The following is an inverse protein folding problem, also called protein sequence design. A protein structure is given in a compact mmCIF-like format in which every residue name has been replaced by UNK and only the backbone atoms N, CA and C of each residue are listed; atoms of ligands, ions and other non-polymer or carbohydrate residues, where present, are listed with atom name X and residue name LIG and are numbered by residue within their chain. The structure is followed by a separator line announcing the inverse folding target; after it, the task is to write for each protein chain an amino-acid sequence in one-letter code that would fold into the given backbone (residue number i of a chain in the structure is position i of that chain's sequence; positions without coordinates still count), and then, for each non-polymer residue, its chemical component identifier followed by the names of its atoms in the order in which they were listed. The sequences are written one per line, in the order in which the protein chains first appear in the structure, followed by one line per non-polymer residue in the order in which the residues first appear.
data_IF_625940296844
#
_entry.id   IF_625940296844
#
_cell.length_a   1.000
_cell.length_b   1.000
_cell.length_c   1.000
_cell.angle_alpha   90.00
_cell.angle_beta   90.00
_cell.angle_gamma   90.00
#
_symmetry.space_group_name_H-M   'P 1'
#
loop_
_entity.id
_entity.type
_entity.pdbx_description
1 polymer ?
#
# COMPACT_ATOMS: atom_id res chain seq x y z
N UNK A 1 -11.40 6.21 -2.62
CA UNK A 1 -10.08 5.81 -2.83
C UNK A 1 -9.27 4.70 -2.13
N UNK A 2 -8.87 3.91 -2.95
CA UNK A 2 -7.70 2.84 -2.27
C UNK A 2 -6.38 2.61 -2.96
N UNK A 3 -5.19 1.80 -2.21
CA UNK A 3 -4.33 1.70 -2.69
C UNK A 3 -4.39 0.17 -2.56
N UNK A 4 -3.36 0.17 -3.69
CA UNK A 4 -3.27 -1.67 -4.06
C UNK A 4 -2.02 -1.81 -4.16
N UNK A 5 -1.08 -2.92 -3.09
CA UNK A 5 0.20 -2.78 -3.30
C UNK A 5 0.52 -4.43 -3.80
N UNK A 6 1.18 -4.55 -4.46
CA UNK A 6 1.33 -6.35 -5.05
C UNK A 6 2.81 -6.24 -4.40
N UNK A 7 3.49 -7.60 -4.26
CA UNK A 7 4.70 -8.11 -4.59
C UNK A 7 5.32 -9.06 -5.42
N UNK A 8 6.54 -9.09 -5.27
CA UNK A 8 6.78 -10.19 -6.54
C UNK A 8 6.54 -11.85 -5.92
N UNK A 9 6.58 -12.33 -5.26
CA UNK A 9 5.93 -13.53 -4.51
C UNK A 9 4.39 -13.42 -4.72
N UNK A 10 3.60 -12.55 -5.00
CA UNK A 10 1.88 -12.42 -5.67
C UNK A 10 1.59 -11.93 -4.19
N UNK A 11 1.59 -11.62 -3.10
CA UNK A 11 1.13 -10.79 -1.78
C UNK A 11 0.18 -10.26 -2.64
N UNK A 12 -1.08 -9.74 -2.47
CA UNK A 12 -2.19 -8.68 -2.89
C UNK A 12 -2.61 -7.94 -1.28
N UNK A 13 -2.08 -6.51 -0.89
CA UNK A 13 -2.78 -5.73 -0.05
C UNK A 13 -3.51 -4.96 -0.22
N UNK A 14 -4.76 -4.77 -0.31
CA UNK A 14 -5.56 -3.21 -0.30
C UNK A 14 -5.92 -2.16 0.91
N UNK A 15 -5.60 -1.25 0.74
CA UNK A 15 -5.59 0.22 1.49
C UNK A 15 -6.49 0.69 1.60
N UNK A 16 -7.44 1.21 2.39
CA UNK A 16 -8.32 2.30 2.44
C UNK A 16 -7.35 3.72 2.59
N UNK A 17 -7.39 4.67 1.68
CA UNK A 17 -6.77 5.96 2.05
C UNK A 17 -7.03 6.78 3.17
N UNK A 18 -8.29 6.32 3.86
CA UNK A 18 -8.59 6.61 4.50
C UNK A 18 -8.07 6.31 6.20
N UNK A 19 -7.80 5.05 5.86
CA UNK A 19 -6.93 4.60 7.08
C UNK A 19 -5.25 4.91 7.20
N UNK A 20 -5.22 5.40 6.75
CA UNK A 20 -3.47 6.01 6.46
C UNK A 20 -3.44 7.37 7.00
N UNK A 21 -2.48 7.38 7.87
CA UNK A 21 -1.84 8.15 9.14
C UNK A 21 -1.66 9.61 7.89
N UNK A 22 -2.17 10.41 8.37
CA UNK A 22 -1.21 11.68 7.35
C UNK A 22 0.02 11.99 8.12
N UNK A 23 1.26 12.21 7.49
CA UNK A 23 2.72 12.63 7.99
C UNK A 23 2.89 13.45 7.20
N UNK A 24 3.86 14.58 7.65
CA UNK A 24 4.83 15.51 7.17
C UNK A 24 5.46 14.86 5.50
N UNK A 25 5.97 15.86 5.40
CA UNK A 25 6.93 15.62 3.98
C UNK A 25 8.17 15.03 4.09
N UNK A 26 8.97 15.56 5.65
CA UNK A 26 10.07 14.58 6.02
C UNK A 26 9.98 14.04 7.16
N UNK A 27 9.04 13.05 6.84
CA UNK A 27 8.88 11.52 7.78
C UNK A 27 9.35 10.32 6.75
N UNK A 28 9.32 9.28 7.55
CA UNK A 28 9.16 8.10 6.92
C UNK A 28 7.80 7.38 6.42
N UNK A 29 6.86 7.98 6.49
CA UNK A 29 5.45 7.69 6.83
C UNK A 29 4.88 6.74 8.26
N UNK A 30 4.17 5.97 7.73
CA UNK A 30 3.53 4.56 8.04
C UNK A 30 3.76 3.23 7.33
N UNK A 31 3.88 2.35 8.17
CA UNK A 31 3.78 0.94 7.38
C UNK A 31 2.42 0.24 6.93
N UNK A 32 2.35 0.08 5.89
CA UNK A 32 1.22 -0.46 5.27
C UNK A 32 1.42 -2.42 5.26
N UNK A 33 1.95 -2.57 4.76
CA UNK A 33 2.39 -3.72 4.70
C UNK A 33 3.16 -4.37 5.82
N UNK A 34 3.57 -5.64 6.43
CA UNK A 34 4.36 -6.16 6.77
C UNK A 34 5.02 -7.53 6.03
N UNK A 35 6.20 -7.23 5.12
CA UNK A 35 6.52 -8.63 4.29
C UNK A 35 7.49 -9.47 5.10
N UNK A 36 7.05 -10.39 5.76
CA UNK A 36 7.51 -11.54 6.15
C UNK A 36 8.64 -12.40 5.86
N UNK A 37 8.49 -12.60 4.52
CA UNK A 37 9.29 -13.49 3.58
C UNK A 37 10.62 -12.40 3.20
N UNK A 38 11.94 -12.84 3.83
CA UNK A 38 13.02 -11.85 3.44
C UNK A 38 13.23 -11.51 2.38
N UNK A 39 12.60 -12.51 1.42
CA UNK A 39 12.87 -12.46 -0.06
C UNK A 39 12.18 -11.49 -1.27
N UNK A 40 10.93 -11.56 -0.27
CA UNK A 40 9.86 -10.91 -0.92
C UNK A 40 9.93 -9.55 -0.71
N UNK A 41 9.38 -8.76 -1.93
CA UNK A 41 9.62 -6.88 -1.83
C UNK A 41 8.60 -6.74 -2.99
N UNK A 42 8.19 -5.60 -2.46
CA UNK A 42 6.67 -5.19 -3.06
C UNK A 42 7.49 -4.71 -4.82
N UNK A 43 6.68 -4.98 -5.60
CA UNK A 43 7.02 -4.99 -7.48
C UNK A 43 5.86 -3.96 -7.70
N UNK A 44 4.85 -3.66 -7.05
CA UNK A 44 4.27 -2.62 -8.06
C UNK A 44 2.78 -2.16 -6.67
N UNK A 45 2.53 -0.77 -6.97
CA UNK A 45 1.22 0.02 -6.37
C UNK A 45 0.80 0.79 -7.40
N UNK A 46 -0.70 1.01 -6.48
CA UNK A 46 -1.85 1.35 -7.78
C UNK A 46 -2.36 2.27 -7.27
N UNK A 47 -3.16 3.35 -7.61
CA UNK A 47 -4.10 3.83 -6.75
C UNK A 47 -6.01 3.50 -7.26
N UNK A 48 -6.51 3.05 -6.76
CA UNK A 48 -7.52 2.73 -7.39
C UNK A 48 -8.74 3.65 -6.49
N UNK A 49 -9.48 4.33 -7.77
CA UNK A 49 -10.57 5.31 -7.74
C UNK A 49 -11.41 5.00 -7.44
N UNK A 50 -12.04 4.85 -6.63
CA UNK A 50 -13.58 4.60 -6.71
C UNK A 50 -14.52 4.77 -7.53
N UNK A 51 -15.60 4.16 -8.47
CA UNK A 51 -15.96 5.18 -9.84
C UNK A 51 -17.58 5.13 -8.68
N UNK A 52 -17.33 7.05 -9.11
CA UNK A 52 -18.78 7.11 -8.20
C UNK A 52 -20.11 6.45 -9.41
N UNK A 53 -20.66 6.41 -8.63
CA UNK A 53 -21.99 6.06 -9.24
C UNK A 53 -22.82 6.77 -9.92
#
# INVERSE_FOLDING_TARGET
DELMAVTKKGMMVRCSVKDIRETGRSSQGVRLININNKEDIVSSVAHIVAKDA
#
